data_IF_886918227425
#
_entry.id   IF_886918227425
#
_cell.length_a   1.000
_cell.length_b   1.000
_cell.length_c   1.000
_cell.angle_alpha   90.00
_cell.angle_beta   90.00
_cell.angle_gamma   90.00
#
_symmetry.space_group_name_H-M   'P 1'
#
loop_
_entity.id
_entity.type
_entity.pdbx_description
1 polymer ?
#
# COMPACT_ATOMS: atom_id res chain seq x y z
N UNK A 1 3.91 -5.72 18.03
CA UNK A 1 4.14 -6.75 16.69
C UNK A 1 3.23 -5.42 15.66
N UNK A 2 2.33 -4.75 15.97
CA UNK A 2 1.43 -3.94 14.60
C UNK A 2 2.61 -3.33 14.42
N UNK A 3 2.85 -2.23 15.17
CA UNK A 3 3.71 -1.56 14.83
C UNK A 3 5.14 -1.64 14.06
N UNK A 4 5.62 -2.71 14.17
CA UNK A 4 6.64 -3.54 13.26
C UNK A 4 6.43 -4.36 12.27
N UNK A 5 4.91 -4.42 11.93
CA UNK A 5 4.38 -5.00 10.69
C UNK A 5 4.16 -3.61 9.65
N UNK A 6 3.82 -2.31 10.28
CA UNK A 6 3.70 -1.27 10.05
C UNK A 6 4.85 -0.37 9.01
N UNK A 7 5.90 -0.64 10.02
CA UNK A 7 7.11 0.10 10.15
C UNK A 7 7.41 -0.82 8.56
N UNK A 8 7.66 -2.24 8.74
CA UNK A 8 8.36 -3.17 7.78
C UNK A 8 7.64 -2.69 6.53
N UNK A 9 6.18 -2.57 6.47
CA UNK A 9 5.44 -2.19 5.16
C UNK A 9 5.88 -1.12 4.54
N UNK A 10 6.03 0.29 5.35
CA UNK A 10 6.48 1.42 5.12
C UNK A 10 7.70 1.04 4.36
N UNK A 11 8.97 0.92 5.77
CA UNK A 11 10.07 0.41 4.97
C UNK A 11 10.45 0.18 3.54
N UNK A 12 9.64 -1.07 3.29
CA UNK A 12 9.45 -1.84 1.96
C UNK A 12 9.25 -0.72 0.96
N UNK A 13 7.94 -0.03 1.17
CA UNK A 13 7.67 0.83 0.07
C UNK A 13 8.77 1.68 0.06
N UNK A 14 9.17 2.06 0.72
CA UNK A 14 10.21 3.30 0.96
C UNK A 14 11.29 3.02 -0.20
N UNK A 15 12.07 1.35 -0.01
CA UNK A 15 13.21 0.77 -0.70
C UNK A 15 12.11 0.88 -2.37
N UNK A 16 11.43 0.14 -2.97
CA UNK A 16 10.23 -0.03 -3.96
C UNK A 16 10.13 1.09 -4.12
N UNK A 17 9.63 2.17 -3.56
CA UNK A 17 10.47 3.26 -4.44
C UNK A 17 11.18 4.44 -5.04
N UNK A 18 12.15 4.09 -4.56
CA UNK A 18 13.50 4.26 -5.37
C UNK A 18 13.75 4.16 -6.70
N UNK A 19 14.32 5.18 -7.20
CA UNK A 19 14.53 4.56 -8.93
C UNK A 19 15.66 3.56 -9.04
N UNK A 20 15.77 2.82 -10.11
CA UNK A 20 16.58 2.08 -9.99
C UNK A 20 18.01 2.99 -10.74
N UNK A 21 19.27 2.51 -10.38
CA UNK A 21 20.12 3.19 -10.18
C UNK A 21 20.58 3.37 -11.84
N UNK A 22 20.64 4.45 -12.53
CA UNK A 22 21.37 5.01 -13.89
C UNK A 22 21.95 3.84 -14.31
N UNK A 23 22.14 3.22 -15.63
CA UNK A 23 23.16 2.37 -16.34
C UNK A 23 24.28 3.13 -17.13
N UNK A 24 25.25 2.91 -16.76
CA UNK A 24 26.90 4.01 -17.58
C UNK A 24 26.17 3.16 -18.81
N UNK A 25 26.18 2.18 -18.82
CA UNK A 25 25.83 1.87 -20.59
C UNK A 25 24.55 2.26 -21.48
N UNK A 26 23.85 2.88 -20.56
CA UNK A 26 22.93 3.31 -21.50
C UNK A 26 22.42 4.72 -21.23
N UNK A 27 23.22 5.87 -21.70
CA UNK A 27 23.10 6.88 -21.22
C UNK A 27 22.27 7.78 -20.21
N UNK A 28 22.47 7.17 -19.13
CA UNK A 28 22.39 7.50 -17.46
C UNK A 28 20.97 6.83 -17.69
N UNK A 29 20.02 6.11 -18.40
CA UNK A 29 18.96 5.94 -18.19
C UNK A 29 18.73 4.19 -18.28
N UNK A 30 18.03 4.03 -16.84
CA UNK A 30 17.60 2.69 -16.48
C UNK A 30 17.23 1.81 -17.65
N UNK A 31 17.61 0.55 -17.01
CA UNK A 31 17.51 -0.85 -17.93
C UNK A 31 15.94 -0.94 -17.88
N UNK A 32 15.25 -1.52 -19.06
CA UNK A 32 13.82 -2.17 -19.02
C UNK A 32 13.47 -3.13 -18.26
N UNK A 33 14.67 -4.13 -18.42
CA UNK A 33 14.94 -4.98 -16.98
C UNK A 33 14.34 -4.55 -15.84
N UNK A 34 15.11 -3.34 -15.45
CA UNK A 34 15.34 -2.98 -14.11
C UNK A 34 13.69 -2.27 -13.83
N UNK A 35 13.37 -1.70 -14.85
CA UNK A 35 11.94 -0.83 -14.42
C UNK A 35 10.47 -2.22 -14.44
N UNK A 36 10.64 -3.03 -15.17
CA UNK A 36 9.78 -4.35 -14.91
C UNK A 36 9.88 -4.93 -14.00
N UNK A 37 11.31 -5.08 -13.16
CA UNK A 37 11.40 -5.47 -11.88
C UNK A 37 10.34 -5.06 -11.18
N UNK A 38 10.99 -3.20 -10.92
CA UNK A 38 10.45 -2.31 -10.09
C UNK A 38 8.68 -2.71 -10.25
N UNK A 39 8.57 -2.43 -11.49
CA UNK A 39 6.78 -2.69 -11.30
C UNK A 39 6.12 -4.02 -10.80
N UNK A 40 6.86 -4.71 -10.93
CA UNK A 40 6.46 -5.77 -10.20
C UNK A 40 6.69 -5.84 -8.53
N UNK A 41 7.89 -5.38 -7.99
CA UNK A 41 8.21 -5.36 -6.72
C UNK A 41 7.07 -4.24 -5.93
N UNK A 42 6.72 -3.53 -7.01
CA UNK A 42 5.89 -2.56 -6.26
C UNK A 42 4.67 -3.26 -6.34
N UNK A 43 3.99 -4.16 -7.21
CA UNK A 43 2.56 -4.25 -7.29
C UNK A 43 2.06 -5.77 -5.69
N UNK A 44 3.91 -6.26 -5.84
CA UNK A 44 3.55 -7.01 -4.84
C UNK A 44 3.71 -6.52 -3.39
N UNK A 45 4.12 -5.24 -3.37
CA UNK A 45 4.37 -4.26 -1.90
C UNK A 45 2.41 -3.88 -1.69
N UNK A 46 2.20 -3.50 -2.89
CA UNK A 46 0.25 -2.98 -2.99
C UNK A 46 -0.44 -3.96 -2.58
N UNK A 47 0.06 -5.32 -2.56
CA UNK A 47 -0.66 -6.79 -2.54
C UNK A 47 -0.59 -7.07 -0.75
N UNK A 48 0.89 -6.36 -0.52
CA UNK A 48 0.99 -6.92 1.19
C UNK A 48 0.02 -6.02 1.99
N UNK A 49 0.09 -4.27 1.38
CA UNK A 49 -1.02 -3.33 1.71
C UNK A 49 -2.63 -3.88 2.17
N UNK A 50 -3.08 -4.79 0.82
CA UNK A 50 -4.15 -4.88 0.53
C UNK A 50 -4.59 -5.87 2.21
N UNK A 51 -3.28 -6.84 1.85
CA UNK A 51 -3.50 -7.90 3.18
C UNK A 51 -3.95 -7.22 4.55
N UNK A 52 -2.34 -6.65 5.05
CA UNK A 52 -2.57 -5.73 5.75
C UNK A 52 -4.06 -5.17 6.43
N UNK A 53 -4.68 -4.11 5.25
CA UNK A 53 -5.73 -3.43 5.66
C UNK A 53 -7.02 -4.72 5.77
N UNK A 54 -7.55 -5.75 5.41
CA UNK A 54 -7.82 -6.85 5.12
C UNK A 54 -8.14 -7.04 6.58
N UNK A 55 -6.90 -7.61 7.13
CA UNK A 55 -6.87 -8.34 8.18
C UNK A 55 -7.32 -7.17 9.54
N UNK A 56 -7.18 -5.78 9.06
CA UNK A 56 -7.09 -4.90 10.58
C UNK A 56 -8.75 -4.52 9.79
N UNK A 57 -8.91 -4.46 9.33
CA UNK A 57 -10.83 -4.88 9.02
C UNK A 57 -11.20 -5.83 9.70
N UNK A 58 -10.94 -7.26 9.63
CA UNK A 58 -11.50 -8.18 9.82
C UNK A 58 -11.44 -8.45 12.00
N UNK A 59 -9.91 -7.39 11.97
CA UNK A 59 -9.87 -7.76 13.84
C UNK A 59 -11.00 -6.98 14.34
N UNK A 60 -11.05 -5.21 13.19
CA UNK A 60 -12.15 -4.47 14.33
C UNK A 60 -13.50 -5.25 14.21
N UNK A 61 -13.91 -5.66 12.68
CA UNK A 61 -15.13 -6.48 13.02
C UNK A 61 -15.50 -7.64 14.47
N UNK A 62 -14.11 -8.52 14.36
CA UNK A 62 -14.60 -9.62 14.75
C UNK A 62 -13.69 -9.68 16.27
N UNK A 63 -13.32 -8.65 16.67
CA UNK A 63 -13.19 -8.36 17.71
C UNK A 63 -14.27 -7.43 18.89
N UNK A 64 -14.95 -7.08 18.27
CA UNK A 64 -16.77 -6.31 18.53
C UNK A 64 -17.55 -7.81 18.77
N UNK A 65 -17.54 -8.73 17.75
CA UNK A 65 -18.30 -9.48 17.92
C UNK A 65 -17.61 -10.76 19.11
N UNK A 66 -16.64 -11.46 18.65
CA UNK A 66 -16.46 -12.45 19.78
C UNK A 66 -15.72 -11.73 20.97
N UNK A 67 -16.14 -10.55 21.61
CA UNK A 67 -16.04 -10.13 22.87
C UNK A 67 -16.84 -11.08 24.06
N UNK A 68 -17.62 -11.13 23.81
CA UNK A 68 -19.02 -12.10 24.05
C UNK A 68 -18.45 -13.43 24.12
N UNK A 69 -17.87 -14.23 23.63
CA UNK A 69 -17.84 -15.50 22.63
C UNK A 69 -16.82 -16.47 23.24
N UNK A 70 -15.36 -16.25 23.06
CA UNK A 70 -14.30 -16.83 23.46
C UNK A 70 -13.15 -16.49 23.72
N UNK A 71 -12.78 -16.90 25.18
CA UNK A 71 -11.30 -16.62 25.82
C UNK A 71 -10.52 -16.75 25.25
N UNK A 72 -10.08 -17.25 24.07
CA UNK A 72 -8.58 -17.68 23.56
C UNK A 72 -8.40 -16.88 22.19
N UNK A 73 -9.19 -15.93 21.54
CA UNK A 73 -8.85 -15.04 20.59
C UNK A 73 -7.47 -14.40 20.15
N UNK A 74 -6.70 -13.65 21.37
CA UNK A 74 -5.99 -12.98 21.42
C UNK A 74 -4.00 -14.15 21.15
N UNK A 75 -4.32 -15.21 21.58
CA UNK A 75 -3.25 -16.18 20.98
C UNK A 75 -3.95 -16.83 19.63
N UNK A 76 -5.18 -17.28 18.94
CA UNK A 76 -4.86 -17.33 17.50
C UNK A 76 -4.40 -16.06 16.75
N UNK A 77 -5.19 -14.77 17.30
CA UNK A 77 -4.78 -13.40 16.92
C UNK A 77 -3.18 -13.14 16.52
N UNK A 78 -1.95 -13.83 17.44
CA UNK A 78 -1.39 -13.50 17.66
C UNK A 78 0.12 -14.48 16.72
N UNK A 79 -0.22 -15.63 16.46
CA UNK A 79 -0.35 -16.78 15.77
C UNK A 79 -0.71 -16.23 13.84
N UNK A 80 -1.64 -15.86 13.75
CA UNK A 80 -2.18 -15.39 11.99
C UNK A 80 -1.14 -14.24 12.36
N UNK A 81 -0.89 -13.50 12.77
CA UNK A 81 0.03 -12.03 13.10
C UNK A 81 1.72 -12.60 12.55
N UNK A 82 1.90 -13.49 12.98
CA UNK A 82 3.02 -13.89 12.95
C UNK A 82 3.53 -15.05 11.69
N UNK A 83 2.71 -15.49 11.57
CA UNK A 83 2.27 -16.31 9.71
C UNK A 83 2.37 -15.02 8.92
N UNK A 84 1.53 -14.19 9.11
CA UNK A 84 1.31 -12.90 8.08
C UNK A 84 2.81 -12.43 7.96
N UNK A 85 3.71 -12.64 9.13
CA UNK A 85 5.11 -11.52 8.77
C UNK A 85 6.22 -13.06 8.71
N UNK A 86 6.11 -14.08 8.76
CA UNK A 86 6.72 -15.16 8.15
C UNK A 86 6.56 -15.28 6.53
N UNK A 87 5.24 -15.47 6.43
CA UNK A 87 4.90 -15.47 5.10
C UNK A 87 4.98 -14.37 3.98
N UNK A 88 4.95 -13.31 4.57
CA UNK A 88 5.45 -11.90 3.89
C UNK A 88 6.53 -12.03 2.27
N UNK A 89 7.59 -13.12 1.95
CA UNK A 89 8.21 -13.23 1.29
C UNK A 89 8.18 -13.77 0.46
N UNK A 90 7.32 -14.54 0.25
CA UNK A 90 6.59 -15.70 -0.65
C UNK A 90 5.15 -15.74 -0.63
N UNK A 91 4.09 -15.81 0.17
CA UNK A 91 2.97 -16.18 0.10
C UNK A 91 1.90 -15.23 -0.01
N UNK A 92 2.45 -13.63 -0.20
CA UNK A 92 1.53 -12.46 -0.13
C UNK A 92 0.51 -12.74 -1.40
N UNK A 93 2.05 -12.94 -2.53
CA UNK A 93 1.47 -13.00 -4.19
C UNK A 93 0.24 -14.27 -4.53
N UNK A 94 0.84 -15.12 -3.74
CA UNK A 94 -0.04 -16.64 -4.53
C UNK A 94 -1.55 -16.25 -3.47
N UNK A 95 -1.54 -15.82 -2.42
CA UNK A 95 -2.75 -15.59 -1.70
C UNK A 95 -3.71 -14.33 -2.14
N UNK A 96 -2.88 -13.35 -2.55
CA UNK A 96 -3.53 -12.38 -3.67
C UNK A 96 -3.98 -13.03 -4.33
N UNK A 97 -3.59 -13.71 -5.58
CA UNK A 97 -4.04 -14.21 -6.52
C UNK A 97 -4.89 -14.99 -6.69
N UNK A 98 -5.05 -15.89 -5.40
CA UNK A 98 -6.31 -16.93 -5.17
C UNK A 98 -7.57 -16.94 -4.67
N UNK A 99 -7.38 -15.86 -3.29
CA UNK A 99 -8.29 -15.77 -2.23
C UNK A 99 -8.88 -14.04 -3.07
N UNK A 100 -7.79 -12.64 -2.59
CA UNK A 100 -8.25 -11.54 -2.91
C UNK A 100 -8.78 -11.32 -4.27
N UNK A 101 -7.93 -12.01 -5.27
CA UNK A 101 -8.31 -11.05 -6.73
C UNK A 101 -9.66 -11.54 -7.07
N UNK A 102 -10.27 -12.54 -6.71
CA UNK A 102 -11.71 -13.42 -7.48
C UNK A 102 -12.54 -12.26 -6.02
N UNK A 103 -12.29 -11.98 -5.17
CA UNK A 103 -13.39 -10.88 -4.12
C UNK A 103 -13.37 -9.99 -5.09
N UNK A 104 -12.39 -9.45 -4.86
CA UNK A 104 -12.17 -7.91 -5.26
C UNK A 104 -12.25 -7.79 -7.21
N UNK A 105 -12.75 -8.47 -7.79
CA UNK A 105 -12.92 -8.38 -8.99
C UNK A 105 -14.03 -8.08 -9.52
N UNK A 106 -15.35 -7.93 -8.77
CA UNK A 106 -16.33 -7.26 -9.11
C UNK A 106 -16.58 -6.00 -8.35
N UNK A 107 -15.42 -5.68 -7.40
CA UNK A 107 -15.58 -4.23 -6.87
C UNK A 107 -14.20 -3.56 -7.68
N UNK A 108 -13.38 -3.59 -8.57
CA UNK A 108 -12.40 -3.14 -9.14
C UNK A 108 -12.74 -1.71 -10.19
N UNK A 109 -14.54 -2.14 -10.60
CA UNK A 109 -14.40 -0.81 -11.16
C UNK A 109 -15.05 0.04 -10.59
N UNK A 110 -15.53 -0.21 -9.29
CA UNK A 110 -16.40 1.33 -8.70
C UNK A 110 -14.82 1.45 -7.64
N UNK A 111 -13.65 0.40 -7.04
CA UNK A 111 -12.25 1.35 -6.50
C UNK A 111 -12.19 2.00 -6.94
N UNK A 112 -11.46 1.71 -8.53
CA UNK A 112 -10.86 2.64 -9.57
C UNK A 112 -11.50 4.08 -10.10
N UNK A 113 -13.10 4.16 -9.55
CA UNK A 113 -14.01 5.26 -9.81
C UNK A 113 -13.47 6.25 -8.55
N UNK A 114 -13.64 5.58 -7.76
CA UNK A 114 -12.91 6.35 -6.40
C UNK A 114 -11.95 6.35 -5.80
N UNK A 115 -10.61 6.24 -6.73
CA UNK A 115 -9.71 6.36 -6.53
C UNK A 115 -9.55 7.54 -7.57
N UNK A 116 -10.44 7.27 -8.58
CA UNK A 116 -9.93 8.57 -9.72
C UNK A 116 -10.27 9.74 -9.12
N UNK A 117 -11.79 9.59 -8.07
CA UNK A 117 -12.19 11.13 -7.64
C UNK A 117 -11.77 11.58 -6.86
N UNK A 118 -10.48 10.69 -5.67
CA UNK A 118 -10.06 11.36 -5.14
C UNK A 118 -8.29 11.62 -5.32
N UNK A 119 -8.13 11.32 -6.80
CA UNK A 119 -7.19 11.89 -7.20
C UNK A 119 -7.69 12.97 -7.35
N UNK A 120 -8.28 13.55 -8.19
CA UNK A 120 -8.74 14.82 -9.30
C UNK A 120 -9.24 15.38 -7.93
N UNK A 121 -9.94 15.42 -6.32
CA UNK A 121 -10.28 15.87 -5.76
C UNK A 121 -8.60 16.67 -4.46
N UNK A 122 -7.72 15.29 -4.89
CA UNK A 122 -6.63 15.69 -4.33
C UNK A 122 -5.69 17.01 -5.03
N UNK A 123 -5.58 16.63 -6.16
CA UNK A 123 -5.15 17.67 -7.64
C UNK A 123 -5.51 19.00 -7.21
N UNK A 124 -7.15 18.77 -7.26
CA UNK A 124 -7.94 20.46 -6.61
C UNK A 124 -7.82 20.91 -5.21
N UNK A 125 -7.57 20.34 -4.31
CA UNK A 125 -7.09 20.98 -3.44
C UNK A 125 -5.45 21.24 -3.08
N UNK A 126 -4.36 20.43 -3.65
CA UNK A 126 -2.84 21.11 -3.91
C UNK A 126 -2.77 22.52 -4.78
N UNK A 127 -3.71 22.15 -5.85
CA UNK A 127 -3.62 23.86 -6.73
C UNK A 127 -4.66 24.66 -5.73
N UNK A 128 -5.51 24.51 -5.28
CA UNK A 128 -6.09 25.88 -4.40
C UNK A 128 -5.34 25.68 -3.05
N UNK A 129 -4.56 25.08 -2.68
CA UNK A 129 -3.21 25.72 -1.66
C UNK A 129 -2.40 25.93 -2.28
N UNK A 130 -2.05 25.89 -3.74
CA UNK A 130 -0.72 26.43 -4.38
C UNK A 130 -0.74 28.19 -4.57
N UNK A 131 -2.48 28.19 -4.89
CA UNK A 131 -2.33 29.53 -5.57
C UNK A 131 -2.42 30.78 -4.28
N UNK A 132 -2.50 30.96 -3.01
CA UNK A 132 -1.99 31.59 -2.11
C UNK A 132 -0.52 31.61 -1.64
N UNK A 133 0.33 30.51 -1.91
CA UNK A 133 1.86 30.58 -1.87
C UNK A 133 1.99 31.24 -3.28
N UNK A 134 1.59 31.10 -4.37
CA UNK A 134 2.07 31.91 -5.85
C UNK A 134 2.05 33.22 -5.31
N UNK A 135 0.35 33.97 -5.15
CA UNK A 135 0.32 35.48 -4.92
C UNK A 135 1.34 35.44 -3.76
N UNK A 136 1.23 35.06 -2.57
CA UNK A 136 2.34 35.38 -1.58
C UNK A 136 3.87 36.00 -2.31
N UNK A 137 3.86 34.80 -3.08
CA UNK A 137 5.54 34.87 -3.82
C UNK A 137 5.55 35.96 -4.73
N UNK A 138 5.21 36.21 -5.17
CA UNK A 138 4.75 37.20 -6.21
C UNK A 138 4.55 38.84 -6.09
N UNK A 139 3.96 39.13 -4.50
CA UNK A 139 4.29 39.98 -3.85
C UNK A 139 5.79 40.28 -3.23
N UNK A 140 6.00 39.23 -2.85
CA UNK A 140 7.42 39.30 -1.75
C UNK A 140 9.04 39.75 -3.07
N UNK A 141 8.58 39.18 -4.46
CA UNK A 141 9.91 39.36 -5.45
C UNK A 141 9.65 40.66 -6.51
N UNK A 142 8.14 41.27 -6.27
CA UNK A 142 7.61 42.31 -6.98
C UNK A 142 7.67 43.70 -6.34
#
# INVERSE_FOLDING_TARGET
LRCYLVFQNIFITFKTLKLPPPSSRNNGQPSVRALTQRKRDMKGCMAIWIVWCCLALYESLVERIVWIFIPFYDELKSVVLIFLILSRARSAEPIYLHVIRPLLKPYVSTLDAILGFIHNLGDFMLLVLSLPFTAAISWWYG
#
